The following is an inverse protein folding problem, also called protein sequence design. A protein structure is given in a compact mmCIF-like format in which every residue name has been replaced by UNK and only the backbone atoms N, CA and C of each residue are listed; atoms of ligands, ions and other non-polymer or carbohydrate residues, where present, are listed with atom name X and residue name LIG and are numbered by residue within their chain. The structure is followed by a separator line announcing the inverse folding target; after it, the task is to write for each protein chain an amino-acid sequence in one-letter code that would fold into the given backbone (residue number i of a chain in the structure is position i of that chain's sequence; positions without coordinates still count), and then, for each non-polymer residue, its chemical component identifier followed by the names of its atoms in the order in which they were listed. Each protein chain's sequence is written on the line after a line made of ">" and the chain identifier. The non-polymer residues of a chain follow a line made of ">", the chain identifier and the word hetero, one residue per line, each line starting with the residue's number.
data_IF_427738008182
#
_entry.id   IF_427738008182
#
_cell.length_a   1.000
_cell.length_b   1.000
_cell.length_c   1.000
_cell.angle_alpha   90.00
_cell.angle_beta   90.00
_cell.angle_gamma   90.00
#
_symmetry.space_group_name_H-M   'P 1'
#
loop_
_entity.id
_entity.type
_entity.pdbx_description
1 polymer ?
#
# COMPACT_ATOMS: atom_id res chain seq x y z
N UNK A 1 22.78 -10.21 3.48
CA UNK A 1 22.61 -10.30 1.90
C UNK A 1 21.45 -10.08 1.11
N UNK A 2 20.32 -9.94 1.88
CA UNK A 2 19.27 -9.07 1.81
C UNK A 2 19.74 -7.41 2.04
N UNK A 3 19.96 -7.62 3.00
CA UNK A 3 20.26 -6.10 3.76
C UNK A 3 21.49 -5.30 2.29
N UNK A 4 22.47 -6.25 2.07
CA UNK A 4 23.53 -5.09 0.99
C UNK A 4 23.11 -5.94 -0.22
N UNK A 5 22.34 -6.49 -0.71
CA UNK A 5 21.47 -6.39 -2.09
C UNK A 5 20.67 -5.11 -2.23
N UNK A 6 19.60 -5.08 -1.25
CA UNK A 6 18.79 -3.63 -1.17
C UNK A 6 20.07 -2.49 -0.92
N UNK A 7 21.16 -2.18 -0.46
CA UNK A 7 21.59 -1.35 -0.25
C UNK A 7 22.67 -0.64 -2.05
N UNK A 8 22.68 -1.79 -2.62
CA UNK A 8 23.53 -1.62 -4.16
C UNK A 8 22.42 -1.06 -5.11
N UNK A 9 21.58 -1.79 -4.90
CA UNK A 9 20.05 -1.19 -6.25
C UNK A 9 19.55 -0.44 -5.61
N UNK A 10 20.09 0.27 -4.36
CA UNK A 10 19.24 1.70 -4.03
C UNK A 10 20.10 3.12 -4.22
N UNK A 11 21.43 2.85 -5.14
CA UNK A 11 22.05 3.54 -5.37
C UNK A 11 22.08 3.39 -6.84
N UNK A 12 21.46 2.58 -7.60
CA UNK A 12 20.78 2.22 -9.04
C UNK A 12 19.25 3.04 -8.94
N UNK A 13 18.19 2.40 -8.31
CA UNK A 13 16.86 2.55 -8.58
C UNK A 13 16.10 3.88 -7.62
N UNK A 14 16.96 4.13 -6.54
CA UNK A 14 16.66 5.06 -5.55
C UNK A 14 17.06 6.75 -5.49
N UNK A 15 18.34 6.63 -5.74
CA UNK A 15 19.01 7.70 -4.95
C UNK A 15 20.29 8.02 -5.45
N UNK A 16 20.73 6.98 -6.27
CA UNK A 16 22.28 7.23 -6.54
C UNK A 16 22.12 8.20 -7.98
N UNK A 17 23.42 8.06 -8.66
CA UNK A 17 23.93 8.98 -9.94
C UNK A 17 23.45 8.30 -11.26
N UNK A 18 23.14 7.34 -11.44
CA UNK A 18 22.07 6.65 -12.98
C UNK A 18 20.66 7.36 -12.92
N UNK A 19 19.82 7.23 -11.71
CA UNK A 19 18.99 7.58 -11.54
C UNK A 19 18.82 8.85 -11.78
N UNK A 20 19.13 9.92 -11.26
CA UNK A 20 19.51 11.00 -11.48
C UNK A 20 19.13 11.50 -12.95
N UNK A 21 21.02 11.37 -13.35
CA UNK A 21 21.30 11.65 -14.74
C UNK A 21 20.03 11.10 -16.00
N UNK A 22 19.37 9.71 -15.56
CA UNK A 22 18.44 9.71 -16.61
C UNK A 22 16.98 10.12 -16.52
N UNK A 23 16.31 10.75 -14.91
CA UNK A 23 15.41 11.38 -14.65
C UNK A 23 15.55 12.62 -15.35
N UNK A 24 16.56 13.25 -15.36
CA UNK A 24 17.20 14.49 -15.59
C UNK A 24 17.31 15.19 -17.15
N UNK A 25 17.55 13.94 -17.64
CA UNK A 25 17.70 13.93 -19.33
C UNK A 25 16.66 14.01 -19.84
N UNK A 26 15.25 13.80 -19.03
CA UNK A 26 13.63 13.40 -20.05
C UNK A 26 13.69 12.10 -20.80
N UNK A 27 14.87 11.08 -21.01
CA UNK A 27 14.93 10.34 -21.74
C UNK A 27 13.41 9.70 -21.89
N UNK A 28 12.45 9.12 -20.85
CA UNK A 28 11.40 8.61 -21.25
C UNK A 28 10.39 9.99 -20.16
N UNK A 29 9.27 9.50 -20.96
CA UNK A 29 8.21 10.59 -20.85
C UNK A 29 8.03 10.24 -19.01
N UNK A 30 7.65 8.96 -18.56
CA UNK A 30 7.47 8.44 -17.34
C UNK A 30 8.27 8.39 -16.52
N UNK A 31 8.47 8.98 -15.42
CA UNK A 31 9.27 8.41 -14.32
C UNK A 31 9.50 7.44 -14.32
N UNK A 32 8.35 6.42 -13.82
CA UNK A 32 8.45 4.72 -13.47
C UNK A 32 9.08 4.22 -14.55
N UNK A 33 9.20 4.46 -15.82
CA UNK A 33 9.90 3.55 -17.15
C UNK A 33 10.60 3.34 -16.89
N UNK A 34 12.40 4.26 -15.99
CA UNK A 34 13.15 3.98 -16.03
C UNK A 34 13.65 2.70 -14.49
N UNK A 35 12.40 3.35 -13.65
CA UNK A 35 13.03 2.41 -12.37
C UNK A 35 12.25 0.80 -12.55
N UNK A 36 11.52 0.52 -13.21
CA UNK A 36 10.75 -0.69 -13.64
C UNK A 36 12.02 -1.38 -14.75
N UNK A 37 13.08 -1.21 -15.19
CA UNK A 37 13.55 -1.53 -16.18
C UNK A 37 14.29 -2.64 -15.27
N UNK A 38 14.97 -4.00 -15.53
CA UNK A 38 16.02 -4.56 -14.84
C UNK A 38 17.46 -4.41 -15.65
N UNK A 39 18.41 -5.10 -14.95
CA UNK A 39 19.90 -5.38 -15.09
C UNK A 39 19.99 -6.09 -15.76
N UNK A 40 21.14 -5.77 -16.97
CA UNK A 40 21.56 -6.61 -17.85
C UNK A 40 22.26 -7.28 -17.39
N UNK A 41 23.42 -6.71 -16.18
CA UNK A 41 24.84 -7.05 -15.79
C UNK A 41 24.51 -7.01 -14.31
N UNK A 42 25.41 -7.29 -13.73
CA UNK A 42 25.97 -6.92 -12.14
C UNK A 42 25.44 -5.81 -11.92
N UNK A 43 24.92 -5.14 -10.63
CA UNK A 43 25.03 -3.61 -10.02
C UNK A 43 26.26 -3.12 -10.10
N UNK A 44 27.29 -3.88 -9.21
CA UNK A 44 28.76 -3.19 -8.86
C UNK A 44 29.58 -2.97 -10.59
N UNK A 45 29.37 -4.10 -11.33
CA UNK A 45 29.68 -3.38 -12.86
C UNK A 45 28.69 -2.16 -13.65
N UNK A 46 27.49 -2.45 -13.39
CA UNK A 46 26.63 -1.97 -13.94
C UNK A 46 27.06 0.22 -13.42
N UNK A 47 27.35 0.49 -11.97
CA UNK A 47 27.58 1.54 -11.32
C UNK A 47 29.17 1.95 -12.16
N UNK A 48 29.84 0.95 -12.03
CA UNK A 48 31.24 1.36 -12.44
C UNK A 48 31.16 1.28 -14.02
N UNK A 49 30.68 1.19 -14.66
CA UNK A 49 30.50 1.28 -16.29
C UNK A 49 30.02 2.84 -16.13
N UNK A 50 29.30 2.99 -15.49
CA UNK A 50 28.38 4.50 -15.80
C UNK A 50 29.25 5.49 -15.09
N UNK A 51 29.84 5.08 -14.11
CA UNK A 51 31.36 5.85 -13.92
C UNK A 51 32.30 6.13 -14.85
N UNK A 52 32.76 5.06 -15.11
CA UNK A 52 33.54 5.51 -16.55
C UNK A 52 33.36 6.06 -17.70
N UNK A 53 32.23 6.45 -17.88
CA UNK A 53 31.36 7.48 -18.90
C UNK A 53 32.36 9.05 -18.22
N UNK A 54 32.04 9.41 -16.86
CA UNK A 54 32.04 10.90 -16.38
C UNK A 54 31.30 11.75 -17.49
N UNK A 55 31.78 12.76 -17.84
CA UNK A 55 31.22 13.93 -18.06
C UNK A 55 30.18 13.41 -19.33
N UNK A 56 30.51 12.38 -20.33
CA UNK A 56 29.67 11.97 -21.19
C UNK A 56 28.30 11.85 -21.04
N UNK A 57 28.08 11.64 -19.96
CA UNK A 57 26.64 10.84 -19.74
C UNK A 57 25.56 12.44 -20.03
N UNK A 58 26.22 13.67 -20.17
CA UNK A 58 25.72 14.71 -20.75
C UNK A 58 25.27 14.91 -21.85
N UNK A 59 25.49 13.67 -23.07
CA UNK A 59 25.19 13.67 -24.37
C UNK A 59 24.31 12.62 -24.02
N UNK A 60 23.25 13.38 -24.45
CA UNK A 60 21.71 12.07 -24.37
C UNK A 60 21.95 10.81 -25.15
N UNK A 61 22.96 11.01 -26.70
CA UNK A 61 23.14 9.70 -27.00
C UNK A 61 23.77 8.59 -26.24
N UNK A 62 24.83 8.98 -25.92
CA UNK A 62 25.71 8.59 -24.93
C UNK A 62 25.11 7.78 -23.81
N UNK A 63 23.92 8.43 -23.32
CA UNK A 63 23.24 8.05 -22.04
C UNK A 63 22.40 6.83 -22.45
N UNK A 64 21.85 7.14 -23.85
CA UNK A 64 20.86 6.37 -24.38
C UNK A 64 21.27 4.93 -24.60
N UNK A 65 22.72 4.92 -24.89
CA UNK A 65 23.61 3.86 -25.62
C UNK A 65 23.38 2.76 -24.60
N UNK A 66 24.08 4.01 -23.13
CA UNK A 66 24.52 3.00 -21.93
C UNK A 66 22.76 2.60 -20.92
N UNK A 67 21.67 3.01 -20.93
CA UNK A 67 20.78 2.32 -20.45
C UNK A 67 20.55 1.12 -21.67
N UNK A 68 20.29 1.60 -22.95
CA UNK A 68 20.03 0.22 -23.86
C UNK A 68 21.05 -0.65 -23.80
N UNK A 69 22.13 -1.02 -23.36
CA UNK A 69 22.98 -1.95 -23.37
C UNK A 69 23.08 -2.58 -21.98
N UNK A 70 22.89 -1.80 -20.71
CA UNK A 70 22.53 -2.31 -19.66
C UNK A 70 21.60 -2.72 -19.27
N UNK A 71 20.10 -2.16 -18.96
CA UNK A 71 19.02 -2.52 -18.81
C UNK A 71 18.09 -3.36 -20.06
N UNK A 72 17.09 -4.29 -19.18
CA UNK A 72 16.21 -4.72 -20.07
C UNK A 72 14.79 -3.84 -20.21
N UNK A 73 14.00 -4.19 -21.00
CA UNK A 73 12.66 -3.09 -20.92
C UNK A 73 11.75 -3.77 -20.35
N UNK A 74 11.30 -2.46 -18.88
CA UNK A 74 9.79 -2.93 -18.07
C UNK A 74 9.23 -3.80 -18.35
N UNK A 75 9.04 -4.62 -17.53
CA UNK A 75 7.95 -5.86 -17.61
C UNK A 75 8.91 -7.25 -18.36
N UNK A 76 10.02 -7.33 -18.20
CA UNK A 76 10.70 -8.29 -18.60
C UNK A 76 10.94 -9.06 -17.54
N UNK A 77 10.34 -8.90 -16.53
CA UNK A 77 10.72 -9.53 -15.06
C UNK A 77 9.50 -10.74 -14.96
N UNK A 78 8.26 -10.55 -15.99
CA UNK A 78 7.09 -11.18 -15.52
C UNK A 78 6.61 -12.14 -16.62
N UNK A 79 5.65 -13.16 -16.25
CA UNK A 79 5.37 -14.27 -17.38
C UNK A 79 4.11 -13.84 -16.91
N UNK A 80 3.50 -14.34 -18.38
CA UNK A 80 1.79 -14.77 -18.51
C UNK A 80 1.45 -15.87 -17.71
N UNK A 81 0.22 -15.98 -16.65
CA UNK A 81 0.37 -17.47 -16.24
C UNK A 81 -1.52 -17.11 -16.18
N UNK A 82 -1.99 -19.11 -16.71
CA UNK A 82 -2.99 -19.15 -16.77
C UNK A 82 -3.66 -20.03 -15.32
N UNK A 83 -4.31 -18.62 -14.24
CA UNK A 83 -4.89 -19.83 -12.96
C UNK A 83 -5.54 -20.78 -13.09
N UNK A 84 -5.03 -21.96 -12.12
CA UNK A 84 -6.17 -23.17 -12.79
C UNK A 84 -6.95 -23.43 -12.37
N UNK A 85 -7.80 -22.79 -11.63
CA UNK A 85 -9.13 -22.47 -10.78
C UNK A 85 -10.06 -21.38 -11.42
N UNK A 86 -9.29 -20.65 -12.47
CA UNK A 86 -10.86 -20.62 -13.48
C UNK A 86 -10.89 -20.67 -14.50
N UNK A 87 -12.63 -20.58 -14.17
CA UNK A 87 -13.64 -21.46 -14.95
C UNK A 87 -14.58 -20.66 -15.86
N UNK A 88 -14.76 -20.90 -17.18
CA UNK A 88 -15.43 -19.46 -17.62
C UNK A 88 -16.92 -19.25 -16.93
N UNK A 89 -17.56 -20.06 -16.02
CA UNK A 89 -18.63 -20.20 -15.98
C UNK A 89 -19.04 -20.30 -14.45
N UNK A 90 -18.45 -19.94 -13.30
CA UNK A 90 -18.15 -19.88 -12.29
C UNK A 90 -19.83 -19.92 -11.44
N UNK A 91 -20.13 -20.83 -10.51
CA UNK A 91 -21.84 -21.22 -9.91
C UNK A 91 -22.25 -19.96 -9.91
N UNK A 92 -21.37 -19.20 -8.62
CA UNK A 92 -21.83 -17.63 -7.79
C UNK A 92 -22.76 -16.73 -9.08
N UNK A 93 -22.12 -16.94 -10.44
CA UNK A 93 -22.80 -15.90 -11.18
C UNK A 93 -24.28 -15.99 -11.60
N UNK A 94 -24.75 -17.89 -10.84
CA UNK A 94 -26.23 -17.67 -11.25
C UNK A 94 -27.03 -16.79 -10.31
N UNK A 95 -26.27 -16.31 -9.11
CA UNK A 95 -27.16 -15.38 -7.95
C UNK A 95 -27.76 -13.96 -8.68
N UNK A 96 -26.29 -13.54 -10.03
CA UNK A 96 -27.38 -12.19 -10.39
C UNK A 96 -28.30 -12.59 -11.38
N UNK A 97 -29.59 -12.35 -10.88
CA UNK A 97 -30.73 -12.43 -11.80
C UNK A 97 -31.09 -12.10 -12.94
N UNK A 98 -30.28 -10.26 -13.05
CA UNK A 98 -30.59 -9.56 -14.19
C UNK A 98 -29.37 -10.35 -15.02
N UNK A 99 -30.06 -10.62 -16.88
CA UNK A 99 -29.24 -11.25 -17.49
C UNK A 99 -27.98 -10.20 -18.08
N UNK A 100 -28.20 -8.73 -18.22
CA UNK A 100 -27.07 -7.79 -18.44
C UNK A 100 -26.47 -7.77 -17.60
N UNK A 101 -26.31 -7.57 -16.03
CA UNK A 101 -25.81 -7.82 -15.13
C UNK A 101 -24.80 -8.99 -14.77
N UNK A 102 -25.31 -9.79 -15.11
CA UNK A 102 -24.49 -11.65 -15.50
C UNK A 102 -23.91 -11.26 -16.29
N UNK A 103 -24.02 -11.29 -17.51
CA UNK A 103 -22.66 -11.29 -18.69
C UNK A 103 -21.83 -9.98 -18.54
N UNK A 104 -22.30 -8.91 -17.94
CA UNK A 104 -21.45 -7.96 -17.67
C UNK A 104 -20.44 -8.46 -16.46
N UNK A 105 -20.61 -8.80 -15.99
CA UNK A 105 -20.09 -9.71 -14.85
C UNK A 105 -18.93 -10.76 -15.11
N UNK A 106 -19.46 -11.66 -15.83
CA UNK A 106 -19.08 -12.80 -16.61
C UNK A 106 -17.76 -11.84 -17.77
N UNK A 107 -17.92 -10.83 -18.33
CA UNK A 107 -16.45 -9.89 -18.84
C UNK A 107 -15.56 -9.65 -17.67
N UNK A 108 -15.88 -9.23 -16.84
CA UNK A 108 -15.16 -8.52 -15.86
C UNK A 108 -14.60 -10.02 -15.06
N UNK A 109 -14.81 -11.17 -15.02
CA UNK A 109 -14.48 -12.67 -14.26
C UNK A 109 -13.35 -12.51 -15.34
N UNK A 110 -12.95 -12.55 -16.81
CA UNK A 110 -12.07 -12.89 -17.80
C UNK A 110 -11.10 -11.73 -17.56
N UNK A 111 -11.07 -10.94 -16.84
CA UNK A 111 -9.81 -9.89 -17.15
C UNK A 111 -9.22 -10.93 -16.11
N UNK A 112 -9.73 -11.34 -15.12
CA UNK A 112 -8.78 -11.79 -13.75
C UNK A 112 -7.69 -12.94 -14.49
N UNK A 113 -8.01 -13.68 -15.80
CA UNK A 113 -7.48 -14.44 -16.71
C UNK A 113 -6.29 -13.89 -17.48
N UNK A 114 -6.26 -12.26 -17.67
CA UNK A 114 -5.99 -11.97 -19.02
C UNK A 114 -5.13 -10.88 -18.20
N UNK A 115 -4.95 -10.89 -16.47
CA UNK A 115 -4.06 -9.24 -15.54
C UNK A 115 -3.08 -10.93 -14.52
N UNK A 116 -3.29 -12.27 -14.95
CA UNK A 116 -2.48 -13.20 -14.06
C UNK A 116 -1.40 -13.03 -14.83
N UNK A 117 -0.28 -12.85 -13.46
CA UNK A 117 1.12 -13.11 -13.91
C UNK A 117 1.82 -13.91 -12.95
N UNK A 118 2.85 -14.44 -13.42
CA UNK A 118 4.07 -14.95 -12.31
C UNK A 118 5.05 -14.58 -12.46
N UNK A 119 5.85 -14.35 -11.49
CA UNK A 119 7.54 -13.72 -11.60
C UNK A 119 8.41 -14.75 -11.87
N UNK A 120 8.98 -14.34 -12.98
CA UNK A 120 10.29 -15.09 -13.19
C UNK A 120 11.01 -15.72 -12.07
N UNK A 121 11.45 -16.97 -12.26
CA UNK A 121 12.35 -17.84 -11.32
C UNK A 121 13.99 -17.12 -11.06
N UNK A 122 14.14 -16.21 -12.70
CA UNK A 122 15.44 -15.41 -12.30
C UNK A 122 15.48 -14.25 -11.51
N UNK A 123 14.27 -13.64 -11.54
CA UNK A 123 14.24 -12.42 -9.89
C UNK A 123 14.00 -12.84 -8.76
N UNK A 124 14.06 -14.39 -8.40
CA UNK A 124 14.32 -15.47 -7.24
C UNK A 124 16.11 -15.52 -7.27
N UNK A 125 16.66 -15.75 -7.77
CA UNK A 125 18.12 -16.54 -8.28
C UNK A 125 18.87 -14.86 -8.05
N UNK A 126 18.30 -13.64 -8.95
CA UNK A 126 19.23 -12.85 -8.89
C UNK A 126 18.39 -11.47 -8.35
N UNK A 127 17.95 -11.56 -7.47
CA UNK A 127 17.12 -10.18 -6.90
C UNK A 127 17.81 -8.81 -6.81
N UNK A 128 19.33 -8.84 -6.78
CA UNK A 128 20.15 -7.62 -7.20
C UNK A 128 20.12 -7.38 -8.90
N UNK A 129 19.44 -7.53 -9.36
CA UNK A 129 18.91 -7.37 -10.74
C UNK A 129 18.03 -6.46 -11.15
N UNK A 130 17.10 -6.34 -10.14
CA UNK A 130 15.72 -6.37 -10.43
C UNK A 130 15.47 -5.52 -9.55
N UNK A 131 14.51 -4.62 -9.65
CA UNK A 131 13.66 -3.53 -8.68
C UNK A 131 12.65 -4.17 -8.39
N UNK A 132 11.88 -5.23 -8.87
CA UNK A 132 10.76 -6.14 -8.71
C UNK A 132 10.84 -6.89 -7.39
N UNK A 133 10.22 -6.85 -6.54
CA UNK A 133 10.51 -7.75 -5.54
C UNK A 133 10.15 -8.91 -5.71
N UNK A 134 10.51 -10.12 -5.39
CA UNK A 134 10.17 -11.54 -5.68
C UNK A 134 8.87 -11.76 -5.04
N UNK A 135 8.05 -12.49 -5.71
CA UNK A 135 6.96 -13.64 -4.49
C UNK A 135 6.64 -14.80 -5.34
N UNK A 136 6.25 -15.87 -4.44
CA UNK A 136 6.59 -17.59 -5.10
C UNK A 136 5.27 -17.12 -5.56
N UNK A 137 3.95 -16.84 -5.60
CA UNK A 137 2.90 -17.36 -6.08
C UNK A 137 2.81 -16.43 -7.29
N UNK A 138 1.89 -16.85 -8.34
CA UNK A 138 1.00 -16.20 -9.61
C UNK A 138 0.32 -14.87 -8.60
N UNK A 139 -0.41 -13.72 -8.97
CA UNK A 139 -1.08 -12.58 -8.65
C UNK A 139 -1.92 -12.13 -9.86
N UNK A 140 -2.83 -11.38 -9.74
CA UNK A 140 -3.35 -10.18 -10.65
C UNK A 140 -2.59 -9.05 -10.64
N UNK A 141 -2.22 -8.19 -11.66
CA UNK A 141 -1.82 -6.88 -12.01
C UNK A 141 -3.02 -5.86 -11.88
N UNK A 142 -2.83 -4.78 -11.55
CA UNK A 142 -4.12 -3.82 -11.76
C UNK A 142 -4.44 -3.56 -13.39
N UNK A 143 -3.14 -3.41 -13.97
CA UNK A 143 -2.75 -3.41 -15.35
C UNK A 143 -2.01 -2.22 -16.14
N UNK A 144 -2.20 -2.37 -17.35
CA UNK A 144 -1.24 -1.28 -17.75
C UNK A 144 0.12 -0.74 -17.03
N UNK A 145 0.41 0.54 -16.81
CA UNK A 145 1.73 0.96 -16.37
C UNK A 145 2.46 0.04 -14.67
N UNK A 146 1.23 -0.54 -14.35
CA UNK A 146 1.22 -1.29 -12.92
C UNK A 146 1.41 -2.53 -13.11
N UNK A 147 2.38 -3.15 -13.03
CA UNK A 147 3.03 -4.21 -13.15
C UNK A 147 3.81 -5.20 -12.16
N UNK A 148 3.09 -4.53 -10.81
CA UNK A 148 3.66 -5.53 -9.92
C UNK A 148 2.27 -5.74 -8.39
N UNK A 149 2.20 -6.73 -8.23
CA UNK A 149 1.34 -6.55 -6.90
C UNK A 149 1.12 -5.10 -5.87
N UNK A 150 0.12 -4.46 -5.76
CA UNK A 150 -0.44 -3.26 -5.01
C UNK A 150 -1.21 -3.53 -3.84
N UNK A 151 -0.47 -3.25 -2.62
CA UNK A 151 -1.54 -4.04 -1.78
C UNK A 151 -2.48 -3.70 -1.50
N UNK A 152 -3.22 -2.31 -1.39
CA UNK A 152 -4.88 -2.02 -1.50
C UNK A 152 -5.86 -2.19 -2.69
N UNK A 153 -5.36 -2.61 -3.62
CA UNK A 153 -5.85 -3.28 -4.74
C UNK A 153 -6.04 -4.57 -4.56
N UNK A 154 -5.12 -4.94 -3.75
CA UNK A 154 -5.29 -6.90 -3.59
C UNK A 154 -6.01 -7.28 -3.38
N UNK A 155 -7.14 -6.51 -2.23
CA UNK A 155 -8.07 -6.65 -1.19
C UNK A 155 -9.40 -6.46 -2.24
N UNK A 156 -9.52 -5.61 -3.43
CA UNK A 156 -10.65 -5.46 -3.95
C UNK A 156 -10.86 -6.76 -4.97
N UNK A 157 -9.24 -6.81 -5.78
CA UNK A 157 -9.29 -8.58 -6.68
C UNK A 157 -9.70 -9.59 -5.57
N UNK A 158 -9.20 -10.04 -4.16
CA UNK A 158 -9.40 -10.88 -3.31
C UNK A 158 -10.60 -11.02 -3.62
N UNK A 159 -11.57 -9.94 -3.40
CA UNK A 159 -13.04 -9.69 -3.31
C UNK A 159 -13.54 -10.23 -4.91
N UNK A 160 -13.29 -9.89 -5.09
CA UNK A 160 -13.65 -10.46 -6.83
C UNK A 160 -13.30 -12.04 -7.36
N UNK A 161 -11.92 -12.54 -6.94
CA UNK A 161 -11.21 -13.66 -7.07
C UNK A 161 -12.28 -14.96 -5.97
N UNK A 162 -12.63 -14.15 -5.05
CA UNK A 162 -13.53 -15.24 -4.00
C UNK A 162 -14.98 -15.14 -4.54
N UNK A 163 -15.68 -14.43 -5.38
CA UNK A 163 -16.84 -14.34 -6.19
C UNK A 163 -16.91 -14.98 -7.19
N UNK A 164 -15.59 -15.28 -7.79
CA UNK A 164 -15.26 -16.29 -9.41
C UNK A 164 -14.84 -17.62 -8.69
N UNK A 165 -14.91 -17.82 -7.53
CA UNK A 165 -15.04 -18.96 -7.36
C UNK A 165 -13.20 -19.40 -7.43
N UNK A 166 -12.73 -18.00 -7.43
CA UNK A 166 -10.89 -18.61 -7.22
C UNK A 166 -10.18 -18.80 -6.23
N UNK A 167 -10.32 -19.62 -5.55
CA UNK A 167 -9.83 -19.62 -4.03
C UNK A 167 -8.31 -19.85 -3.59
N UNK A 168 -7.35 -20.92 -5.12
CA UNK A 168 -6.24 -21.32 -5.13
C UNK A 168 -5.75 -19.62 -5.42
N UNK A 169 -6.11 -18.75 -6.34
CA UNK A 169 -5.32 -17.66 -6.90
C UNK A 169 -5.33 -16.35 -5.47
N UNK A 170 -6.42 -16.47 -4.84
CA UNK A 170 -6.80 -16.02 -3.59
C UNK A 170 -5.81 -16.03 -2.48
N UNK A 171 -5.59 -17.26 -2.24
CA UNK A 171 -4.69 -17.97 -0.85
C UNK A 171 -3.47 -17.52 -1.53
N UNK A 172 -2.59 -17.68 -3.08
CA UNK A 172 -2.11 -17.24 -3.67
C UNK A 172 -1.45 -15.89 -3.43
N UNK A 173 -2.45 -15.14 -3.75
CA UNK A 173 -2.25 -13.75 -3.04
C UNK A 173 -2.13 -13.61 -1.69
N UNK A 174 -2.50 -14.16 -0.62
CA UNK A 174 -2.55 -13.76 0.61
C UNK A 174 -1.29 -14.16 0.74
N UNK A 175 -0.36 -15.55 0.40
CA UNK A 175 0.67 -15.73 0.55
C UNK A 175 2.04 -14.73 -0.09
N UNK A 176 1.96 -14.39 -1.14
CA UNK A 176 2.54 -13.13 -1.47
C UNK A 176 2.48 -12.23 -0.57
N UNK A 177 1.58 -11.27 0.27
CA UNK A 177 1.74 -10.38 0.60
C UNK A 177 2.22 -10.89 2.48
N UNK A 178 2.05 -12.15 2.66
CA UNK A 178 2.64 -12.78 4.19
C UNK A 178 3.70 -12.86 3.67
N UNK A 179 4.75 -13.04 2.21
CA UNK A 179 6.03 -13.56 2.53
C UNK A 179 7.04 -11.89 2.15
N UNK A 180 5.81 -10.45 2.03
CA UNK A 180 6.72 -9.63 2.27
C UNK A 180 6.64 -9.21 3.81
N UNK A 181 5.27 -9.19 4.40
CA UNK A 181 5.66 -8.89 5.84
C UNK A 181 6.77 -10.08 6.41
N UNK A 182 6.81 -11.00 5.98
CA UNK A 182 8.20 -11.72 6.90
C UNK A 182 9.51 -11.48 6.27
N UNK A 183 10.13 -11.31 4.85
CA UNK A 183 10.98 -10.91 4.27
C UNK A 183 11.41 -9.66 4.57
N UNK A 184 10.28 -8.04 4.81
CA UNK A 184 10.59 -6.56 5.01
C UNK A 184 9.95 -6.03 6.50
N UNK A 185 9.01 -7.08 6.75
CA UNK A 185 8.40 -6.72 8.00
C UNK A 185 7.28 -5.85 8.19
N UNK A 186 6.45 -5.32 6.76
CA UNK A 186 5.15 -4.69 6.51
C UNK A 186 4.88 -5.01 5.13
N UNK A 187 3.67 -4.89 4.37
CA UNK A 187 3.47 -5.13 2.88
C UNK A 187 3.93 -3.68 2.43
N UNK A 188 4.53 -3.64 1.37
CA UNK A 188 4.83 -2.31 1.01
C UNK A 188 3.69 -1.92 -0.07
N UNK A 189 3.72 -0.97 -0.54
CA UNK A 189 2.68 -0.12 -1.39
C UNK A 189 2.75 -1.18 -2.84
N UNK A 190 3.93 -1.78 -3.17
CA UNK A 190 3.34 -2.73 -4.08
C UNK A 190 5.04 -3.09 -4.33
N UNK A 191 4.95 -3.96 -5.23
CA UNK A 191 6.40 -5.24 -5.62
C UNK A 191 7.52 -4.93 -5.93
N UNK A 192 7.89 -3.31 -5.16
CA UNK A 192 9.52 -2.75 -5.87
C UNK A 192 10.11 -2.09 -4.90
N UNK A 193 11.89 -2.20 -5.18
CA UNK A 193 12.73 -1.48 -4.32
C UNK A 193 12.06 -0.83 -3.32
N UNK A 194 11.95 0.54 -4.31
CA UNK A 194 11.93 2.24 -4.06
C UNK A 194 10.41 1.92 -3.47
N UNK A 195 9.62 0.86 -3.41
CA UNK A 195 8.50 0.91 -2.29
C UNK A 195 8.88 0.27 -0.78
N UNK A 196 9.84 0.14 -0.35
CA UNK A 196 10.58 -0.63 0.80
C UNK A 196 10.54 0.55 1.87
N UNK A 197 10.09 2.00 1.24
CA UNK A 197 10.04 3.09 2.48
C UNK A 197 8.72 3.18 3.01
N UNK A 198 7.55 2.95 2.35
CA UNK A 198 6.14 3.08 2.94
C UNK A 198 4.98 1.58 2.46
N UNK A 199 4.33 1.64 3.68
CA UNK A 199 2.97 0.68 2.80
C UNK A 199 2.00 0.98 2.20
N UNK A 200 0.79 0.58 2.44
CA UNK A 200 -0.77 1.18 1.99
C UNK A 200 -1.65 0.92 2.92
N UNK A 201 -2.94 0.63 2.32
CA UNK A 201 -3.86 0.59 3.40
C UNK A 201 -3.54 -0.91 4.28
N UNK A 202 -3.99 -1.17 5.90
CA UNK A 202 -3.35 -2.28 5.82
C UNK A 202 -4.57 -3.68 6.01
N UNK A 203 -5.07 -4.08 4.98
CA UNK A 203 -5.98 -4.71 4.67
C UNK A 203 -5.79 -6.63 4.82
N UNK A 204 -4.24 -6.92 5.35
CA UNK A 204 -4.28 -7.92 4.81
C UNK A 204 -4.64 -8.91 5.82
N UNK A 205 -5.03 -8.74 6.78
CA UNK A 205 -6.33 -9.51 8.19
C UNK A 205 -7.52 -9.54 7.69
N UNK A 206 -8.26 -8.17 7.30
CA UNK A 206 -9.37 -8.30 6.11
C UNK A 206 -9.31 -9.61 5.45
N UNK A 207 -8.02 -9.04 4.52
CA UNK A 207 -8.39 -10.48 3.43
C UNK A 207 -7.90 -11.90 3.91
N UNK A 208 -7.49 -12.26 4.60
CA UNK A 208 -7.76 -13.18 5.33
C UNK A 208 -8.71 -13.73 5.75
N UNK A 209 -9.65 -13.10 6.63
CA UNK A 209 -10.64 -12.96 7.34
C UNK A 209 -11.77 -13.43 5.98
N UNK A 210 -11.91 -12.69 4.85
CA UNK A 210 -12.43 -13.15 3.92
C UNK A 210 -12.40 -14.29 3.51
N UNK A 211 -11.31 -14.73 2.74
CA UNK A 211 -10.85 -15.65 2.25
C UNK A 211 -11.74 -17.17 3.38
N UNK A 212 -11.10 -16.64 4.94
CA UNK A 212 -12.22 -17.87 5.19
C UNK A 212 -13.64 -17.88 5.25
N UNK A 213 -14.23 -16.81 5.34
CA UNK A 213 -15.77 -16.70 5.03
C UNK A 213 -15.90 -17.36 4.11
N UNK A 214 -15.12 -17.23 3.11
CA UNK A 214 -15.56 -17.72 1.80
C UNK A 214 -15.14 -19.13 1.34
N UNK A 215 -14.27 -19.84 2.06
CA UNK A 215 -13.69 -21.05 2.29
C UNK A 215 -14.01 -22.39 3.52
N UNK A 216 -14.04 -21.33 4.55
CA UNK A 216 -13.93 -22.28 5.81
C UNK A 216 -12.72 -22.38 6.21
N UNK A 217 -11.27 -22.54 5.69
CA UNK A 217 -10.18 -22.77 5.23
C UNK A 217 -9.40 -22.43 6.71
N UNK A 218 -9.47 -22.82 8.39
CA UNK A 218 -9.46 -22.09 9.13
C UNK A 218 -7.77 -22.87 9.67
N UNK A 219 -7.06 -24.15 8.79
CA UNK A 219 -6.41 -24.13 8.68
C UNK A 219 -4.82 -23.31 8.39
N UNK A 220 -5.49 -22.86 6.98
CA UNK A 220 -4.19 -21.55 6.45
C UNK A 220 -4.39 -20.36 7.11
N UNK A 221 -5.64 -20.22 7.62
CA UNK A 221 -5.52 -18.97 8.51
C UNK A 221 -5.01 -18.61 9.75
N UNK A 222 -4.65 -19.99 10.28
CA UNK A 222 -3.69 -20.21 11.76
C UNK A 222 -2.39 -20.54 10.96
N UNK A 223 -2.19 -20.91 9.99
CA UNK A 223 -0.45 -21.11 9.21
C UNK A 223 -0.30 -19.59 9.06
N UNK A 224 -0.99 -18.82 8.75
CA UNK A 224 -0.75 -17.35 8.25
C UNK A 224 -0.67 -15.91 9.66
N UNK A 225 -1.48 -16.19 10.59
CA UNK A 225 -1.83 -16.14 11.94
C UNK A 225 -0.74 -14.88 12.72
N UNK A 226 0.79 -15.71 12.58
CA UNK A 226 1.76 -15.35 12.90
C UNK A 226 2.19 -13.96 12.33
N UNK A 227 2.18 -14.01 10.65
CA UNK A 227 2.43 -13.07 10.26
C UNK A 227 1.98 -11.71 10.23
N UNK A 228 0.68 -12.25 10.28
CA UNK A 228 -0.66 -10.91 10.22
C UNK A 228 -0.52 -10.52 11.89
N UNK A 229 -0.12 -10.75 12.75
CA UNK A 229 0.47 -10.10 13.45
C UNK A 229 1.43 -9.14 13.70
N UNK A 230 2.73 -9.56 12.91
CA UNK A 230 3.97 -9.25 12.43
C UNK A 230 3.41 -8.03 11.93
N UNK A 231 2.36 -7.91 10.92
CA UNK A 231 2.07 -6.49 10.42
C UNK A 231 1.29 -5.38 11.14
N UNK A 232 0.59 -6.34 12.05
CA UNK A 232 -0.43 -5.52 12.58
C UNK A 232 0.74 -4.49 13.65
N UNK A 233 1.74 -5.16 14.57
CA UNK A 233 2.63 -4.78 15.53
C UNK A 233 3.32 -3.57 14.48
N UNK A 234 3.94 -3.79 13.34
CA UNK A 234 5.11 -2.65 12.56
C UNK A 234 3.95 -1.70 12.53
N UNK A 235 2.76 -1.75 12.28
CA UNK A 235 1.93 -0.48 12.34
C UNK A 235 1.82 0.19 13.42
N UNK A 236 1.46 -0.53 14.76
CA UNK A 236 1.80 0.03 16.14
C UNK A 236 3.26 0.49 16.81
N UNK A 237 4.79 -0.01 16.02
CA UNK A 237 6.10 0.69 15.91
C UNK A 237 5.97 1.76 15.30
N UNK A 238 5.68 1.72 14.02
CA UNK A 238 5.61 2.67 12.86
C UNK A 238 4.98 3.57 12.70
N UNK A 239 3.75 3.77 13.15
CA UNK A 239 2.60 4.48 12.07
C UNK A 239 1.84 5.00 13.93
N UNK A 240 1.94 4.06 15.14
CA UNK A 240 1.58 4.96 15.94
C UNK A 240 1.47 6.16 16.69
N UNK A 241 1.44 6.70 17.38
CA UNK A 241 1.43 8.24 18.47
C UNK A 241 0.00 7.89 19.59
N UNK A 242 0.63 8.83 20.05
CA UNK A 242 -0.40 8.95 22.00
C UNK A 242 -1.33 10.21 22.03
N UNK A 243 -2.53 10.22 21.70
CA UNK A 243 -2.98 11.25 21.77
C UNK A 243 -3.19 11.90 23.31
N UNK A 244 -2.38 13.83 22.96
CA UNK A 244 -2.65 13.59 24.62
C UNK A 244 -3.96 15.00 24.79
N UNK A 245 -4.49 15.15 25.98
CA UNK A 245 -5.43 15.79 25.77
C UNK A 245 -5.27 17.63 26.58
N UNK A 246 -6.07 18.58 26.35
CA UNK A 246 -5.22 19.84 26.69
C UNK A 246 -4.13 19.82 28.11
N UNK A 247 -4.90 19.01 29.35
CA UNK A 247 -4.22 19.08 30.31
C UNK A 247 -2.36 17.55 30.25
N UNK A 248 -2.21 17.47 28.61
CA UNK A 248 -0.92 16.47 29.35
C UNK A 248 -1.83 14.79 29.55
N UNK A 249 -2.81 14.68 29.25
CA UNK A 249 -3.46 13.25 29.69
C UNK A 249 -3.12 12.39 28.50
N UNK A 250 -2.03 11.39 28.42
CA UNK A 250 -2.65 10.20 27.55
C UNK A 250 -3.98 9.88 27.58
N UNK A 251 -4.79 9.33 26.76
CA UNK A 251 -5.92 9.00 25.95
C UNK A 251 -5.44 7.84 25.42
N UNK A 252 -5.38 7.85 24.22
CA UNK A 252 -5.67 6.38 23.39
C UNK A 252 -4.21 6.51 22.13
N UNK A 253 -4.00 5.60 21.49
CA UNK A 253 -3.01 5.70 20.96
C UNK A 253 -4.07 5.98 19.20
N UNK A 254 -3.25 6.71 18.32
CA UNK A 254 -3.95 6.87 16.77
C UNK A 254 -2.69 6.64 15.94
N UNK A 255 -3.41 5.94 14.70
CA UNK A 255 -2.45 6.08 13.52
C UNK A 255 -2.14 6.97 12.55
N UNK A 256 -1.57 7.13 11.69
CA UNK A 256 -1.35 8.50 10.87
C UNK A 256 -0.28 7.35 9.26
N UNK A 257 -0.51 7.64 8.65
CA UNK A 257 0.22 8.03 7.36
C UNK A 257 1.46 8.32 7.26
N UNK A 258 2.44 7.80 7.23
CA UNK A 258 4.21 8.72 8.06
C UNK A 258 5.00 8.20 7.65
N UNK A 259 4.91 8.24 6.15
CA UNK A 259 6.34 7.47 5.46
C UNK A 259 7.71 8.80 5.62
N UNK A 260 8.85 8.14 5.23
CA UNK A 260 9.81 9.12 5.83
C UNK A 260 10.71 8.76 4.55
N UNK A 261 10.92 9.78 3.66
CA UNK A 261 11.77 9.87 2.75
C UNK A 261 12.93 11.08 2.24
N UNK A 262 13.88 11.18 2.13
CA UNK A 262 14.97 11.81 2.03
C UNK A 262 14.93 12.62 0.67
N UNK A 263 14.43 11.97 -0.09
CA UNK A 263 14.63 12.10 -1.79
C UNK A 263 13.14 12.21 -2.55
N UNK A 264 13.35 12.74 -3.67
CA UNK A 264 12.21 12.22 -4.60
C UNK A 264 11.81 11.04 -4.62
N UNK A 265 10.45 10.75 -4.67
CA UNK A 265 9.94 9.07 -4.67
C UNK A 265 10.28 8.93 -6.77
N UNK A 266 11.34 7.58 -6.68
CA UNK A 266 11.78 7.13 -8.02
C UNK A 266 11.03 6.82 -9.00
N UNK A 267 9.89 6.40 -8.58
CA UNK A 267 8.82 6.78 -10.18
C UNK A 267 8.11 8.05 -10.40
N UNK A 268 8.35 8.62 -9.62
CA UNK A 268 7.52 10.33 -9.90
C UNK A 268 9.08 11.77 -9.25
N UNK A 269 10.26 11.10 -9.64
CA UNK A 269 11.45 11.32 -9.14
C UNK A 269 11.03 12.79 -9.63
N UNK A 270 11.23 13.35 -11.09
CA UNK A 270 10.65 14.34 -11.76
C UNK A 270 9.92 15.48 -11.21
N UNK A 271 8.89 14.88 -10.84
CA UNK A 271 7.52 15.83 -10.44
C UNK A 271 7.73 16.36 -9.03
N UNK A 272 8.50 15.22 -8.16
CA UNK A 272 8.74 15.63 -6.51
C UNK A 272 9.95 16.42 -6.17
N UNK A 273 10.80 16.40 -7.60
CA UNK A 273 11.71 17.36 -7.31
C UNK A 273 11.54 18.98 -7.86
N UNK A 274 10.51 18.68 -8.68
CA UNK A 274 9.90 20.17 -9.43
C UNK A 274 9.04 20.96 -7.76
N UNK A 275 8.39 20.03 -7.14
CA UNK A 275 7.51 20.44 -6.01
C UNK A 275 8.58 21.44 -4.91
N UNK A 276 10.07 20.79 -5.08
CA UNK A 276 10.92 21.62 -4.05
C UNK A 276 11.88 22.36 -4.51
N UNK A 277 11.62 22.93 -5.93
CA UNK A 277 13.20 23.87 -6.55
C UNK A 277 12.45 25.15 -5.59
N UNK A 278 11.21 25.56 -4.92
CA UNK A 278 10.99 26.79 -4.46
C UNK A 278 12.03 27.01 -2.90
N UNK A 279 11.84 25.71 -2.21
CA UNK A 279 12.38 25.55 -1.07
C UNK A 279 13.94 25.36 -1.18
N UNK A 280 14.59 26.33 0.11
CA UNK A 280 16.06 26.31 -0.06
C UNK A 280 16.64 25.18 0.74
N UNK A 281 16.10 25.26 2.41
CA UNK A 281 16.78 24.24 3.22
C UNK A 281 16.50 22.84 2.86
N UNK A 282 17.30 22.08 2.97
CA UNK A 282 17.13 20.67 3.36
C UNK A 282 16.55 19.91 3.69
N UNK A 283 16.06 20.82 5.09
CA UNK A 283 15.01 19.71 5.58
C UNK A 283 13.77 20.04 5.44
N UNK A 284 13.28 21.49 4.91
CA UNK A 284 11.79 21.51 4.26
C UNK A 284 11.66 20.96 3.04
N UNK A 285 12.47 20.32 1.90
CA UNK A 285 12.59 19.20 0.88
C UNK A 285 12.34 18.36 1.48
N UNK A 286 13.15 17.85 2.15
CA UNK A 286 12.79 16.10 3.34
C UNK A 286 11.25 16.77 3.74
N UNK A 287 11.17 17.06 4.64
CA UNK A 287 9.65 17.61 4.53
C UNK A 287 8.79 17.72 3.73
N UNK A 288 8.88 17.57 2.95
CA UNK A 288 7.95 17.39 1.74
C UNK A 288 8.14 16.76 0.94
N UNK A 289 9.13 15.81 0.71
CA UNK A 289 9.09 14.04 0.07
C UNK A 289 8.65 13.67 0.43
N UNK A 290 8.32 13.70 2.16
CA UNK A 290 8.34 12.24 3.34
C UNK A 290 6.58 12.68 3.16
N UNK A 291 6.19 14.04 3.08
CA UNK A 291 4.46 14.28 3.37
C UNK A 291 4.14 13.86 1.89
N UNK A 292 4.31 13.84 0.81
CA UNK A 292 4.16 13.45 -0.67
C UNK A 292 4.39 11.71 -0.61
N UNK A 293 5.30 10.98 0.06
CA UNK A 293 5.62 10.19 -0.02
C UNK A 293 4.61 9.13 1.03
N UNK A 294 4.13 9.82 2.00
CA UNK A 294 3.01 9.20 3.23
C UNK A 294 1.15 9.90 2.62
N UNK A 295 1.14 10.38 1.80
CA UNK A 295 0.25 10.53 0.26
C UNK A 295 0.09 9.46 -0.23
N UNK A 296 1.25 9.08 -1.00
CA UNK A 296 1.33 7.46 -1.64
C UNK A 296 0.85 6.48 -0.75
N UNK A 297 1.54 6.74 0.65
CA UNK A 297 1.04 5.34 1.47
C UNK A 297 -0.54 5.44 2.09
N UNK A 298 -1.32 6.13 1.64
CA UNK A 298 -2.27 6.43 1.44
C UNK A 298 -3.71 5.35 0.62
N UNK A 299 -2.79 5.34 -0.60
CA UNK A 299 -3.83 5.26 -1.72
C UNK A 299 -4.30 6.18 -2.17
N UNK A 300 -3.97 7.58 -1.83
CA UNK A 300 -4.99 8.69 -2.54
C UNK A 300 -3.77 9.89 -2.73
N UNK A 301 -3.01 9.46 -3.46
CA UNK A 301 -2.14 10.28 -4.42
C UNK A 301 -2.35 10.86 -5.70
N UNK A 302 -3.01 12.27 -5.53
CA UNK A 302 -2.95 13.19 -4.83
C UNK A 302 -4.46 13.78 -4.69
N UNK A 303 -4.74 13.79 -3.66
CA UNK A 303 -6.16 14.49 -3.26
C UNK A 303 -5.92 15.48 -2.32
N UNK A 304 -7.02 17.00 -2.41
CA UNK A 304 -7.06 18.14 -1.50
C UNK A 304 -7.51 17.62 -0.03
N UNK A 305 -8.15 16.60 0.09
CA UNK A 305 -7.86 16.19 1.74
C UNK A 305 -6.61 16.40 2.21
N UNK A 306 -5.29 16.02 1.81
CA UNK A 306 -3.93 16.27 2.39
C UNK A 306 -3.72 17.27 1.90
N UNK A 307 -4.17 18.55 1.96
CA UNK A 307 -3.96 19.80 1.57
C UNK A 307 -4.44 20.97 2.36
N UNK A 308 -3.51 21.88 2.58
CA UNK A 308 -4.10 23.43 3.42
C UNK A 308 -5.54 23.77 2.77
N UNK A 309 -6.76 24.29 3.88
CA UNK A 309 -7.84 24.13 3.60
C UNK A 309 -7.80 25.81 3.36
N UNK A 310 -7.10 26.42 4.01
CA UNK A 310 -6.58 27.68 4.00
C UNK A 310 -5.28 28.59 3.94
N UNK A 311 -5.31 29.68 3.65
CA UNK A 311 -3.52 30.25 3.37
C UNK A 311 -3.16 30.41 2.07
N UNK A 312 -2.34 31.08 1.21
CA UNK A 312 -1.91 31.48 -0.02
C UNK A 312 -2.43 30.10 -1.03
N UNK A 313 -1.84 29.03 -0.36
CA UNK A 313 -1.75 27.57 -1.39
C UNK A 313 -2.78 26.74 -0.84
N UNK A 314 -3.72 27.24 -0.55
CA UNK A 314 -4.87 26.32 -0.08
C UNK A 314 -5.26 25.65 -1.35
N UNK A 315 -5.63 23.77 -1.11
CA UNK A 315 -6.50 22.94 -2.02
C UNK A 315 -5.26 23.03 -3.39
N UNK A 316 -3.56 23.19 -3.05
CA UNK A 316 -2.44 23.19 -4.09
C UNK A 316 -2.19 22.02 -3.35
N UNK A 317 -1.02 21.52 -3.73
CA UNK A 317 -0.21 20.12 -3.77
C UNK A 317 0.74 20.67 -3.21
N UNK A 318 1.26 21.98 -3.19
CA UNK A 318 2.58 22.53 -2.24
C UNK A 318 2.00 22.84 -1.18
N UNK A 319 0.78 22.74 -0.77
CA UNK A 319 0.44 22.60 0.86
C UNK A 319 -0.02 21.35 1.76
N UNK A 320 0.92 20.35 0.45
CA UNK A 320 0.51 18.82 0.99
C UNK A 320 1.20 18.89 2.85
N UNK A 321 0.41 18.25 3.64
CA UNK A 321 0.55 18.03 5.35
C UNK A 321 -0.23 16.62 5.50
N UNK A 322 0.40 15.77 5.17
CA UNK A 322 -0.17 14.55 5.27
C UNK A 322 -0.02 13.80 6.75
N UNK A 323 1.08 14.66 6.98
CA UNK A 323 1.79 14.12 8.27
C UNK A 323 0.95 15.04 9.73
N UNK A 324 0.01 16.15 9.56
CA UNK A 324 -0.46 17.03 10.43
C UNK A 324 -2.28 16.43 10.32
N UNK A 325 -2.48 15.25 9.49
CA UNK A 325 -3.74 14.64 9.62
C UNK A 325 -3.67 13.36 10.18
N UNK A 326 -4.86 12.83 10.62
CA UNK A 326 -4.90 11.83 11.48
C UNK A 326 -6.21 11.19 10.33
N UNK A 327 -5.77 10.17 9.77
CA UNK A 327 -6.52 9.86 8.44
C UNK A 327 -7.98 8.70 9.40
N UNK A 328 -9.18 9.01 9.13
CA UNK A 328 -10.14 8.61 9.31
C UNK A 328 -10.38 6.59 8.92
N UNK A 329 -9.63 6.76 8.01
CA UNK A 329 -9.76 5.02 7.39
C UNK A 329 -8.68 4.59 7.74
N UNK A 330 -7.40 4.65 8.01
CA UNK A 330 -6.49 4.14 8.76
C UNK A 330 -6.60 3.70 10.10
N UNK A 331 -7.33 4.80 11.16
CA UNK A 331 -7.79 4.37 12.54
C UNK A 331 -9.49 2.80 12.06
N UNK A 332 -9.92 3.41 10.95
CA UNK A 332 -10.63 2.25 11.00
C UNK A 332 -10.77 0.91 10.72
N UNK A 333 -9.88 0.67 10.14
CA UNK A 333 -9.06 -0.28 9.77
C UNK A 333 -8.09 -0.70 10.51
N UNK A 334 -7.00 -0.36 11.78
CA UNK A 334 -6.76 -0.63 12.73
C UNK A 334 -7.36 -0.90 13.89
N UNK A 335 -8.48 -0.26 13.86
CA UNK A 335 -9.65 -0.93 15.16
C UNK A 335 -10.34 -2.48 14.35
N UNK A 336 -10.71 -2.67 13.31
CA UNK A 336 -10.79 -3.72 12.70
C UNK A 336 -9.91 -4.69 12.83
N UNK A 337 -8.59 -4.23 12.56
CA UNK A 337 -7.83 -5.76 12.25
C UNK A 337 -7.43 -5.69 13.88
N UNK A 338 -7.64 -5.02 15.22
CA UNK A 338 -7.38 -5.63 16.37
C UNK A 338 -8.86 -5.98 16.83
N UNK A 339 -9.89 -6.37 16.09
CA UNK A 339 -11.06 -7.33 16.61
C UNK A 339 -10.28 -8.42 16.03
N UNK A 340 -10.69 -8.71 14.54
CA UNK A 340 -10.10 -9.97 13.73
C UNK A 340 -8.94 -10.74 14.71
N UNK A 341 -7.86 -10.17 14.69
CA UNK A 341 -6.79 -10.66 15.80
C UNK A 341 -7.45 -11.01 16.98
N UNK A 342 -8.24 -10.96 17.96
CA UNK A 342 -8.59 -10.80 19.02
C UNK A 342 -9.36 -12.44 18.82
N UNK A 343 -10.54 -12.36 17.42
CA UNK A 343 -11.20 -13.80 17.38
C UNK A 343 -10.42 -14.83 16.74
N UNK A 344 -9.17 -14.48 16.16
CA UNK A 344 -8.26 -15.27 15.65
C UNK A 344 -7.51 -15.68 16.75
N UNK A 345 -6.85 -15.36 17.81
CA UNK A 345 -6.13 -15.82 18.89
C UNK A 345 -7.15 -16.55 19.77
N UNK A 346 -8.52 -16.09 20.13
CA UNK A 346 -9.58 -16.80 20.80
C UNK A 346 -9.74 -18.09 20.31
N UNK A 347 -9.41 -18.32 19.10
CA UNK A 347 -10.03 -19.54 18.69
C UNK A 347 -8.71 -20.32 18.60
N UNK A 348 -7.46 -20.26 18.41
CA UNK A 348 -6.21 -20.39 19.02
C UNK A 348 -6.14 -20.80 19.75
N UNK A 349 -6.79 -20.54 20.79
CA UNK A 349 -6.45 -20.24 22.68
C UNK A 349 -5.69 -19.40 22.83
N UNK A 350 -4.84 -18.85 22.30
CA UNK A 350 -4.37 -17.78 23.33
C UNK A 350 -5.01 -16.60 24.27
N UNK A 351 -5.37 -16.71 25.31
CA UNK A 351 -6.00 -15.63 25.74
C UNK A 351 -5.20 -14.68 26.02
N UNK A 352 -3.72 -14.38 26.69
CA UNK A 352 -3.05 -13.27 26.66
C UNK A 352 -3.36 -12.47 25.57
N UNK A 353 -2.64 -13.10 24.40
CA UNK A 353 -2.81 -12.17 23.30
C UNK A 353 -5.03 -11.84 22.78
N UNK A 354 -5.49 -12.29 23.03
CA UNK A 354 -7.02 -11.74 23.13
C UNK A 354 -7.06 -10.87 24.14
N UNK A 355 -6.65 -10.66 25.42
CA UNK A 355 -6.79 -9.16 25.94
C UNK A 355 -6.08 -8.09 25.47
N UNK A 356 -4.95 -8.75 25.29
CA UNK A 356 -4.13 -7.85 24.11
C UNK A 356 -4.95 -6.73 23.52
N UNK A 357 -5.34 -7.59 22.50
CA UNK A 357 -6.06 -6.89 21.09
C UNK A 357 -7.89 -6.74 21.45
N UNK A 358 -8.45 -7.30 22.12
CA UNK A 358 -9.49 -6.79 23.12
C UNK A 358 -9.09 -5.19 23.71
N UNK A 359 -8.44 -5.36 24.43
CA UNK A 359 -8.04 -3.70 24.76
C UNK A 359 -7.55 -2.61 23.61
N UNK A 360 -6.65 -2.53 22.51
CA UNK A 360 -6.49 -2.16 21.52
C UNK A 360 -7.73 -1.76 20.62
N UNK A 361 -8.64 -2.89 20.33
CA UNK A 361 -9.76 -2.34 19.80
C UNK A 361 -11.10 -1.10 21.04
N UNK A 362 -10.83 -1.74 21.78
CA UNK A 362 -11.60 -0.39 22.73
C UNK A 362 -10.77 0.46 22.77
N UNK A 363 -9.59 0.74 22.98
CA UNK A 363 -9.18 2.28 22.88
C UNK A 363 -9.22 2.48 21.49
N UNK A 364 -9.46 2.25 20.36
CA UNK A 364 -9.20 2.13 18.67
C UNK A 364 -10.97 2.60 18.84
N UNK A 365 -11.87 2.06 19.17
CA UNK A 365 -13.39 2.46 19.20
C UNK A 365 -13.37 3.63 19.88
N UNK A 366 -13.05 4.16 21.24
CA UNK A 366 -13.05 5.27 21.91
C UNK A 366 -12.18 6.81 21.26
N UNK A 367 -11.07 6.03 20.44
CA UNK A 367 -10.02 6.97 19.50
C UNK A 367 -11.10 7.35 18.63
N UNK A 368 -11.68 6.64 17.68
CA UNK A 368 -13.01 6.74 16.64
C UNK A 368 -13.60 8.04 16.83
N UNK A 369 -14.45 7.52 18.34
CA UNK A 369 -15.64 8.40 19.06
C UNK A 369 -15.12 9.73 19.28
N UNK A 370 -13.84 10.05 19.76
CA UNK A 370 -13.65 11.23 20.15
C UNK A 370 -12.83 12.18 19.03
N UNK A 371 -12.12 11.60 18.24
CA UNK A 371 -11.32 12.40 17.00
C UNK A 371 -12.24 12.47 16.16
N UNK A 372 -12.72 11.36 15.86
CA UNK A 372 -13.22 11.25 14.23
C UNK A 372 -14.96 11.94 13.86
N UNK A 373 -15.60 10.96 14.93
CA UNK A 373 -17.25 11.51 14.69
C UNK A 373 -17.44 13.01 14.97
N UNK A 374 -17.96 13.46 14.12
CA UNK A 374 -19.20 14.55 14.00
C UNK A 374 -20.46 14.09 14.69
N UNK A 375 -21.26 14.89 15.59
CA UNK A 375 -22.77 14.56 16.15
C UNK A 375 -23.78 14.99 15.16
N UNK A 376 -22.96 16.30 14.53
CA UNK A 376 -23.91 17.44 13.84
C UNK A 376 -24.24 17.20 12.63
N UNK A 377 -23.42 16.80 12.07
CA UNK A 377 -23.10 16.19 10.43
C UNK A 377 -23.54 14.45 10.19
N UNK A 378 -23.31 13.75 11.68
CA UNK A 378 -23.60 12.38 11.47
C UNK A 378 -22.50 11.39 11.04
N UNK A 379 -21.58 11.87 10.28
CA UNK A 379 -19.87 11.15 9.75
C UNK A 379 -19.03 11.34 10.48
N UNK A 380 -18.10 10.46 9.74
CA UNK A 380 -16.44 11.13 10.27
C UNK A 380 -15.72 11.56 9.28
N UNK A 381 -14.98 12.03 10.04
CA UNK A 381 -14.07 13.05 9.57
C UNK A 381 -12.55 12.64 10.00
N UNK A 382 -11.25 13.10 8.95
CA UNK A 382 -10.27 13.53 9.47
C UNK A 382 -9.96 14.56 10.64
N UNK A 383 -9.05 14.22 11.32
CA UNK A 383 -8.56 14.94 12.78
C UNK A 383 -7.61 15.32 12.10
N UNK A 384 -7.14 17.14 12.13
CA UNK A 384 -5.96 17.44 12.15
C UNK A 384 -5.41 17.93 13.39
N UNK A 385 -4.32 17.66 13.25
CA UNK A 385 -3.37 17.94 14.48
C UNK A 385 -2.68 19.01 14.63
N UNK A 386 -2.68 20.35 14.30
CA UNK A 386 -2.22 21.02 13.88
C UNK A 386 -3.65 22.00 14.65
N UNK A 387 -4.29 22.09 13.82
CA UNK A 387 -5.63 22.69 14.58
C UNK A 387 -6.57 22.34 15.67
N UNK A 388 -6.36 20.66 15.86
CA UNK A 388 -6.74 20.24 16.93
C UNK A 388 -8.48 20.21 16.78
N UNK A 389 -8.96 20.31 15.52
CA UNK A 389 -10.65 19.68 15.26
C UNK A 389 -10.65 18.80 14.32
N UNK A 390 -11.60 17.66 14.36
CA UNK A 390 -12.65 17.54 13.30
C UNK A 390 -12.60 18.30 11.52
N UNK A 391 -12.48 17.90 10.68
CA UNK A 391 -12.09 18.70 9.32
C UNK A 391 -13.19 18.38 8.54
N UNK A 392 -13.76 19.12 7.91
CA UNK A 392 -15.20 18.88 6.30
C UNK A 392 -13.89 18.91 4.70
N UNK A 393 -13.40 17.49 4.73
CA UNK A 393 -13.79 16.91 4.01
C UNK A 393 -14.56 15.70 3.64
N UNK A 394 -15.79 15.65 3.31
CA UNK A 394 -16.74 14.85 3.07
C UNK A 394 -16.26 13.30 2.59
N UNK A 395 -15.46 12.42 3.96
CA UNK A 395 -15.43 11.16 3.51
C UNK A 395 -16.80 10.16 3.42
N UNK A 396 -17.07 10.18 1.98
CA UNK A 396 -18.33 9.14 1.65
C UNK A 396 -17.26 7.78 1.24
N UNK A 397 -16.23 7.61 2.08
CA UNK A 397 -15.72 6.25 2.05
C UNK A 397 -16.07 5.58 3.26
N UNK A 398 -16.00 5.51 4.31
CA UNK A 398 -16.54 4.56 5.31
C UNK A 398 -17.95 3.66 4.61
N UNK A 399 -18.60 4.44 4.12
CA UNK A 399 -20.15 4.10 3.47
C UNK A 399 -19.58 3.28 2.05
N UNK A 400 -18.31 3.78 1.25
CA UNK A 400 -18.26 2.76 -0.03
C UNK A 400 -17.32 1.55 0.57
N UNK A 401 -16.31 1.59 1.27
CA UNK A 401 -15.71 0.57 1.84
C UNK A 401 -16.61 -0.45 2.85
N UNK A 402 -17.71 -0.46 2.75
CA UNK A 402 -18.60 -0.76 3.91
C UNK A 402 -18.32 -1.21 4.94
N UNK A 403 -17.78 -0.13 6.20
CA UNK A 403 -17.38 -0.27 7.47
C UNK A 403 -18.54 0.62 7.68
N UNK A 404 -19.54 0.18 8.62
CA UNK A 404 -20.57 0.16 9.48
C UNK A 404 -20.01 0.70 10.89
N UNK A 405 -19.11 2.06 10.95
CA UNK A 405 -19.07 2.76 12.50
C UNK A 405 -20.64 3.07 12.91
N UNK A 406 -21.35 2.24 13.18
CA UNK A 406 -23.02 3.19 13.43
C UNK A 406 -22.75 3.37 15.32
N UNK A 407 -22.90 4.91 14.94
CA UNK A 407 -23.29 5.36 16.62
C UNK A 407 -24.83 4.96 16.71
N UNK A 408 -24.76 4.32 17.51
CA UNK A 408 -26.09 3.50 17.94
C UNK A 408 -26.99 5.09 18.65
N UNK A 409 -27.79 5.95 18.14
CA UNK A 409 -28.26 6.49 19.09
C UNK A 409 -29.19 6.40 20.23
N UNK A 410 -29.01 5.50 20.54
CA UNK A 410 -30.27 5.09 21.68
C UNK A 410 -29.21 4.11 22.96
N UNK A 411 -27.82 3.55 22.52
CA UNK A 411 -26.84 3.28 23.67
C UNK A 411 -25.63 3.75 23.82
N UNK A 412 -25.36 4.79 23.33
CA UNK A 412 -23.77 5.88 23.52
C UNK A 412 -22.77 4.71 23.28
N UNK A 413 -23.21 3.22 23.07
CA UNK A 413 -21.40 2.57 22.42
C UNK A 413 -21.50 2.17 21.04
N UNK A 414 -20.53 2.45 20.84
CA UNK A 414 -19.64 2.58 19.23
C UNK A 414 -19.60 1.40 19.07
N UNK A 415 -20.53 0.99 18.07
CA UNK A 415 -20.39 -0.83 17.43
C UNK A 415 -19.72 -0.56 15.59
N UNK A 416 -18.65 -0.91 16.06
CA UNK A 416 -17.88 -1.39 14.88
C UNK A 416 -18.36 -3.30 14.70
N UNK A 417 -19.35 -3.46 14.53
CA UNK A 417 -19.87 -4.45 14.77
C UNK A 417 -19.88 -5.37 13.41
N UNK A 418 -19.74 -4.59 12.06
CA UNK A 418 -20.23 -5.76 11.24
C UNK A 418 -19.58 -4.38 9.86
N UNK A 419 -18.35 -5.26 9.33
CA UNK A 419 -18.33 -4.77 8.07
C UNK A 419 -18.76 -5.43 6.83
N UNK A 420 -20.07 -5.04 6.59
CA UNK A 420 -20.76 -5.38 5.51
C UNK A 420 -19.81 -4.46 4.00
N UNK A 421 -19.17 -5.09 3.31
CA UNK A 421 -18.50 -4.48 2.00
C UNK A 421 -19.25 -4.92 0.96
N UNK A 422 -20.58 -3.68 0.50
CA UNK A 422 -21.47 -4.00 0.03
C UNK A 422 -20.78 -4.11 -1.78
#
# INVERSE_FOLDING_TARGET
>A
MLYTVLSVLSQIYCDGPILRTVQDSFMFPDSKHFVDMSLKFDPIATLRNFDELGDKTKDIAVLREFVNSHFNPPGSELVEWFPRDWVDFPSTFLNIHDYHHRRWALHLHRIWRDLCRRVRDDVRRHQDHYSLLYVPHPFIIPGGRFREFYYWDSFWILKGLIFSEMYETARGIIRNLAFMVDNHGFVPNGGRVYYLTRSQPPLLIPMVYDYFLGTGDLDFVMEVLPTLEKEYLFWIKQRSRIYKDENGTEKFPYYQYRATLKVPRPESYREDYEMVHHLQKDEEKTKMWSEIASAAETGWDFSTRWFAQDGENKHSMKSIRTWSIVPVDLNAFMCVNARILASLFEIRGDFKKVAFYQQRYELAKREMKEIHWNETDGIWYDYDLEKKVCWKVVNNELKRLGIKVVADRLSKVVVVDELFFF
#
